data_IF_363699867001
#
_entry.id   IF_363699867001
#
_cell.length_a   1.000
_cell.length_b   1.000
_cell.length_c   1.000
_cell.angle_alpha   90.00
_cell.angle_beta   90.00
_cell.angle_gamma   90.00
#
_symmetry.space_group_name_H-M   'P 1'
#
loop_
_entity.id
_entity.type
_entity.pdbx_description
1 polymer ?
#
# COMPACT_ATOMS: atom_id res chain seq x y z
N UNK A 1 -19.33 64.46 15.67
CA UNK A 1 -20.03 63.12 16.66
C UNK A 1 -19.37 63.53 18.12
N UNK A 2 -20.24 63.67 18.60
CA UNK A 2 -20.08 64.07 20.27
C UNK A 2 -19.18 62.88 20.95
N UNK A 3 -18.57 62.79 21.88
CA UNK A 3 -17.64 61.83 23.00
C UNK A 3 -18.54 61.05 23.91
N UNK A 4 -19.70 61.31 23.49
CA UNK A 4 -21.14 60.61 23.89
C UNK A 4 -21.51 59.82 23.16
N UNK A 5 -22.30 60.09 21.77
CA UNK A 5 -22.32 59.23 20.73
C UNK A 5 -21.19 57.88 20.70
N UNK A 6 -19.99 58.32 20.62
CA UNK A 6 -18.56 57.71 20.22
C UNK A 6 -18.56 56.45 21.74
N UNK A 7 -18.88 56.64 22.87
CA UNK A 7 -18.95 55.90 23.90
C UNK A 7 -20.21 54.54 23.69
N UNK A 8 -21.31 55.06 23.68
CA UNK A 8 -22.55 54.32 23.48
C UNK A 8 -22.04 53.58 22.14
N UNK A 9 -21.83 53.50 21.09
CA UNK A 9 -21.51 52.70 20.13
C UNK A 9 -20.41 51.78 20.76
N UNK A 10 -19.19 52.55 21.42
CA UNK A 10 -18.22 51.51 21.84
C UNK A 10 -18.78 50.21 22.89
N UNK A 11 -19.71 50.79 23.66
CA UNK A 11 -20.62 50.06 24.58
C UNK A 11 -21.60 48.51 23.47
N UNK A 12 -22.07 49.23 22.48
CA UNK A 12 -23.05 48.10 21.68
C UNK A 12 -22.10 46.99 20.83
N UNK A 13 -20.94 48.06 20.61
CA UNK A 13 -19.88 46.73 20.14
C UNK A 13 -19.24 45.97 21.11
N UNK A 14 -19.23 46.45 21.86
CA UNK A 14 -19.42 45.28 23.30
C UNK A 14 -19.50 44.33 23.45
N UNK A 15 -21.02 44.81 23.64
CA UNK A 15 -21.75 43.80 23.87
C UNK A 15 -22.16 42.89 22.90
N UNK A 16 -22.08 43.51 21.53
CA UNK A 16 -21.75 41.75 20.81
C UNK A 16 -21.20 41.29 20.56
N UNK A 17 -19.16 41.64 20.60
CA UNK A 17 -18.51 41.10 20.81
C UNK A 17 -18.59 40.06 21.72
N UNK A 18 -19.21 40.28 23.16
CA UNK A 18 -19.71 39.48 24.18
C UNK A 18 -20.64 38.37 23.90
N UNK A 19 -21.57 38.94 23.05
CA UNK A 19 -22.83 38.06 22.57
C UNK A 19 -22.27 37.19 21.56
N UNK A 20 -21.15 37.25 20.68
CA UNK A 20 -20.27 36.45 19.56
C UNK A 20 -19.56 35.27 20.59
N UNK A 21 -19.00 35.77 21.41
CA UNK A 21 -17.91 34.79 22.05
C UNK A 21 -18.35 33.60 22.72
N UNK A 22 -19.96 34.15 23.21
CA UNK A 22 -20.99 32.88 24.15
C UNK A 22 -21.46 32.18 22.98
N UNK A 23 -21.60 32.57 21.84
CA UNK A 23 -21.77 31.77 20.96
C UNK A 23 -20.80 30.35 20.02
N UNK A 24 -19.61 31.62 20.14
CA UNK A 24 -18.60 30.53 19.75
C UNK A 24 -18.19 29.61 20.76
N UNK A 25 -18.41 29.75 22.10
CA UNK A 25 -18.14 28.82 23.26
C UNK A 25 -18.90 28.03 23.37
N UNK A 26 -20.28 27.84 23.09
CA UNK A 26 -21.51 27.13 22.43
C UNK A 26 -21.31 25.58 21.39
N UNK A 27 -20.60 26.96 20.36
CA UNK A 27 -20.32 25.69 19.46
C UNK A 27 -18.90 24.73 19.75
N UNK A 28 -17.95 25.38 20.17
CA UNK A 28 -16.86 24.52 20.44
C UNK A 28 -17.37 23.39 21.36
N UNK A 29 -18.19 23.71 22.40
CA UNK A 29 -18.65 22.28 22.99
C UNK A 29 -19.46 21.12 22.53
N UNK A 30 -20.22 22.05 21.07
CA UNK A 30 -21.17 21.00 20.16
C UNK A 30 -19.54 20.29 19.26
N UNK A 31 -18.57 20.93 18.80
CA UNK A 31 -17.66 20.24 18.17
C UNK A 31 -17.03 19.22 19.43
N UNK A 32 -16.50 19.47 19.91
CA UNK A 32 -15.73 18.59 21.21
C UNK A 32 -16.77 17.67 21.79
N UNK A 33 -18.10 17.36 22.00
CA UNK A 33 -18.82 16.28 21.58
C UNK A 33 -19.12 15.88 21.16
N UNK A 34 -18.92 15.77 19.46
CA UNK A 34 -19.00 15.49 18.19
C UNK A 34 -17.36 14.49 18.02
N UNK A 35 -16.68 15.18 18.17
CA UNK A 35 -14.73 14.23 18.30
C UNK A 35 -15.27 12.99 19.28
N UNK A 36 -15.97 13.32 20.94
CA UNK A 36 -15.87 12.40 21.54
C UNK A 36 -17.04 10.79 20.75
N UNK A 37 -17.93 11.40 20.33
CA UNK A 37 -18.76 10.22 20.02
C UNK A 37 -17.76 9.67 18.18
N UNK A 38 -16.82 10.79 17.36
CA UNK A 38 -16.20 9.83 16.52
C UNK A 38 -14.99 8.56 17.11
N UNK A 39 -14.15 9.43 18.10
CA UNK A 39 -13.34 8.47 18.91
C UNK A 39 -13.91 7.03 19.15
N UNK A 40 -15.32 7.51 19.98
CA UNK A 40 -16.19 6.27 19.99
C UNK A 40 -16.39 5.11 19.35
N UNK A 41 -16.76 5.72 18.41
CA UNK A 41 -16.93 4.92 16.73
C UNK A 41 -15.83 4.05 15.80
N UNK A 42 -14.52 4.92 16.31
CA UNK A 42 -13.44 4.46 15.36
C UNK A 42 -13.18 3.01 16.01
N UNK A 43 -13.41 3.13 17.45
CA UNK A 43 -12.96 2.25 18.23
C UNK A 43 -13.57 1.12 18.39
N UNK A 44 -14.74 1.39 17.99
CA UNK A 44 -16.18 -0.26 17.42
C UNK A 44 -15.62 -0.87 16.62
N UNK A 45 -15.47 0.53 15.65
CA UNK A 45 -14.86 -0.17 13.79
C UNK A 45 -13.73 -0.66 14.47
N UNK A 46 -12.81 -0.22 14.96
CA UNK A 46 -10.94 -1.20 14.76
C UNK A 46 -11.57 -2.59 15.48
N UNK A 47 -12.56 -2.67 16.84
CA UNK A 47 -12.79 -3.91 17.25
C UNK A 47 -13.45 -5.07 16.16
N UNK A 48 -14.82 -4.36 15.32
CA UNK A 48 -15.20 -4.79 14.39
C UNK A 48 -13.88 -5.59 13.22
N UNK A 49 -13.13 -5.03 12.58
CA UNK A 49 -12.22 -5.05 11.67
C UNK A 49 -10.79 -6.23 12.69
N UNK A 50 -10.85 -5.88 13.91
CA UNK A 50 -10.13 -7.11 14.51
C UNK A 50 -10.93 -8.56 14.30
N UNK A 51 -12.18 -8.69 14.64
CA UNK A 51 -13.04 -9.67 15.06
C UNK A 51 -13.17 -10.52 13.44
N UNK A 52 -13.41 -9.64 12.33
CA UNK A 52 -13.77 -10.14 10.91
C UNK A 52 -12.14 -10.33 10.44
N UNK A 53 -11.53 -9.97 10.75
CA UNK A 53 -10.09 -10.47 9.89
C UNK A 53 -9.73 -9.91 8.76
N UNK A 54 -10.27 -8.53 8.59
CA UNK A 54 -9.72 -7.58 7.92
C UNK A 54 -8.35 -7.33 8.45
N UNK A 55 -7.41 -7.17 6.94
CA UNK A 55 -6.51 -6.73 7.29
C UNK A 55 -6.26 -5.02 7.14
N UNK A 56 -5.26 -4.74 8.99
CA UNK A 56 -5.48 -3.74 8.99
C UNK A 56 -4.95 -2.72 8.09
N UNK A 57 -5.65 -1.06 7.84
CA UNK A 57 -5.13 -0.93 6.86
C UNK A 57 -3.50 -0.10 7.61
N UNK A 58 -2.66 -0.24 7.68
CA UNK A 58 -0.98 0.11 8.43
C UNK A 58 -0.75 1.76 7.62
N UNK A 59 -1.26 2.26 8.18
CA UNK A 59 -0.40 3.90 8.40
C UNK A 59 1.01 3.96 9.32
N UNK A 60 1.81 3.39 8.60
CA UNK A 60 3.29 3.43 9.67
C UNK A 60 3.90 4.63 9.80
N UNK A 61 3.19 4.99 10.92
CA UNK A 61 4.71 6.60 11.40
C UNK A 61 5.67 5.60 12.41
N UNK A 62 6.78 5.62 12.27
CA UNK A 62 7.58 5.16 13.08
C UNK A 62 7.57 4.35 14.30
N UNK A 63 8.21 3.20 14.43
CA UNK A 63 7.28 2.96 15.80
C UNK A 63 8.39 0.87 15.70
N UNK A 64 9.45 0.97 16.43
CA UNK A 64 10.09 -0.42 16.77
C UNK A 64 9.05 -1.57 17.04
N UNK A 65 8.92 -2.78 16.34
CA UNK A 65 8.41 -3.80 16.82
C UNK A 65 9.52 -4.64 16.80
N UNK A 66 9.24 -5.81 17.72
CA UNK A 66 10.00 -6.58 18.47
C UNK A 66 9.43 -8.08 17.42
N UNK A 67 10.53 -8.66 16.97
CA UNK A 67 10.66 -10.01 16.54
C UNK A 67 9.17 -10.75 16.73
N UNK A 68 9.10 -11.94 15.45
CA UNK A 68 9.44 -13.13 15.16
C UNK A 68 9.96 -13.11 13.77
N UNK A 69 10.67 -13.75 13.44
CA UNK A 69 12.02 -14.07 12.41
C UNK A 69 11.61 -13.79 10.93
N UNK A 70 12.31 -13.40 10.18
CA UNK A 70 13.82 -13.46 10.14
C UNK A 70 14.31 -11.98 9.66
N UNK A 71 15.46 -11.83 9.54
CA UNK A 71 16.13 -10.16 9.51
C UNK A 71 17.12 -10.41 9.17
N UNK A 72 17.58 -9.52 8.25
CA UNK A 72 19.01 -8.90 7.62
C UNK A 72 19.39 -7.51 7.52
N UNK A 73 20.15 -6.75 7.98
CA UNK A 73 20.08 -5.19 8.30
C UNK A 73 20.83 -4.46 6.97
N UNK A 74 20.33 -3.43 6.77
CA UNK A 74 21.09 -2.39 6.23
C UNK A 74 20.78 -0.92 6.28
N UNK A 75 21.35 0.34 6.33
CA UNK A 75 20.41 1.53 6.77
C UNK A 75 19.48 2.45 5.89
N UNK A 76 18.43 1.44 5.84
CA UNK A 76 17.23 1.92 5.21
C UNK A 76 15.73 1.22 5.68
N UNK A 77 14.71 1.85 5.04
CA UNK A 77 13.66 1.74 5.93
C UNK A 77 13.08 0.11 4.94
N UNK A 78 13.23 -1.06 5.85
CA UNK A 78 12.82 -2.33 5.31
C UNK A 78 11.76 -2.73 6.33
N UNK A 79 10.60 -2.97 5.49
CA UNK A 79 9.13 -3.33 6.23
C UNK A 79 8.37 -5.12 5.69
N UNK A 80 7.79 -5.51 6.08
CA UNK A 80 7.19 -6.22 5.32
C UNK A 80 5.78 -6.18 5.68
N UNK A 81 4.95 -6.15 4.74
CA UNK A 81 3.42 -6.29 4.78
C UNK A 81 2.47 -7.22 4.85
N UNK A 82 1.16 -7.35 5.05
CA UNK A 82 0.34 -8.62 4.63
C UNK A 82 0.02 -8.19 3.48
N UNK A 83 -0.99 -9.15 2.42
CA UNK A 83 -1.23 -9.17 1.62
C UNK A 83 -3.02 -8.35 1.44
N UNK A 84 -3.50 -8.00 0.51
CA UNK A 84 -5.04 -8.01 -0.15
C UNK A 84 -4.82 -9.79 -0.89
N UNK A 85 -5.90 -10.06 -0.03
CA UNK A 85 -6.66 -11.15 -0.85
C UNK A 85 -7.41 -11.25 -1.81
N UNK A 86 -7.54 -11.40 -3.03
CA UNK A 86 -8.29 -11.53 -4.59
C UNK A 86 -9.16 -13.13 -4.55
N UNK A 87 -9.95 -13.40 -4.39
CA UNK A 87 -10.89 -14.94 -4.90
C UNK A 87 -11.80 -14.66 -5.63
N UNK A 88 -11.58 -15.05 -6.92
CA UNK A 88 -12.59 -15.35 -8.04
C UNK A 88 -12.35 -16.98 -8.00
N UNK A 89 -13.65 -17.40 -8.58
CA UNK A 89 -14.26 -18.84 -8.27
C UNK A 89 -13.18 -20.23 -8.63
N UNK A 90 -11.81 -19.41 -9.40
CA UNK A 90 -10.97 -20.28 -9.82
C UNK A 90 -9.46 -19.94 -9.62
N UNK A 91 -8.89 -18.79 -9.04
CA UNK A 91 -7.84 -17.89 -9.10
C UNK A 91 -7.70 -17.02 -7.57
N UNK A 92 -6.45 -17.24 -6.97
CA UNK A 92 -6.38 -16.15 -5.63
C UNK A 92 -5.45 -15.46 -6.20
N UNK A 93 -5.53 -14.20 -6.21
CA UNK A 93 -4.36 -13.27 -6.24
C UNK A 93 -3.91 -12.59 -5.00
N UNK A 94 -3.00 -12.59 -4.51
CA UNK A 94 -2.30 -11.51 -3.66
C UNK A 94 -1.75 -10.53 -4.29
N UNK A 95 -1.91 -9.08 -3.99
CA UNK A 95 -1.30 -7.92 -4.80
C UNK A 95 -1.48 -7.19 -3.67
N UNK A 96 -0.07 -6.03 -3.86
CA UNK A 96 0.58 -4.45 -3.02
C UNK A 96 1.04 -3.99 -4.06
N UNK A 97 0.99 -2.43 -3.85
CA UNK A 97 1.35 -1.46 -4.38
C UNK A 97 2.27 -0.21 -3.49
N UNK A 98 2.96 0.65 -3.93
CA UNK A 98 4.41 1.29 -2.89
C UNK A 98 3.91 2.76 -3.96
N UNK A 99 3.42 3.53 -3.82
CA UNK A 99 3.62 4.88 -4.14
C UNK A 99 4.85 5.82 -3.62
N UNK A 100 6.03 5.91 -4.77
CA UNK A 100 7.04 6.47 -4.19
C UNK A 100 6.88 8.08 -4.77
N UNK A 101 7.30 9.00 -4.37
CA UNK A 101 7.23 10.70 -4.95
C UNK A 101 8.19 10.77 -5.42
N UNK A 102 9.42 10.23 -5.44
CA UNK A 102 9.95 10.02 -7.04
C UNK A 102 11.21 8.05 -6.96
N UNK A 103 11.47 8.51 -7.99
CA UNK A 103 12.13 6.95 -8.72
C UNK A 103 13.54 7.09 -7.55
N UNK A 104 13.76 8.08 -7.23
CA UNK A 104 15.39 8.09 -6.39
C UNK A 104 15.16 7.37 -5.08
N UNK A 105 14.25 7.37 -4.70
CA UNK A 105 13.66 6.40 -3.18
C UNK A 105 13.39 5.11 -3.33
N UNK A 106 13.54 4.53 -4.52
CA UNK A 106 13.24 3.68 -4.86
C UNK A 106 14.73 2.17 -4.66
N UNK A 107 14.86 1.16 -4.17
CA UNK A 107 15.65 0.46 -4.32
C UNK A 107 15.30 -0.97 -4.54
N UNK A 108 14.44 -1.52 -4.08
CA UNK A 108 13.74 -3.33 -4.23
C UNK A 108 12.16 -3.03 -3.91
N UNK A 109 11.84 -3.90 -4.92
CA UNK A 109 10.06 -4.35 -4.86
C UNK A 109 9.83 -5.39 -5.41
N UNK A 110 9.10 -6.36 -4.82
CA UNK A 110 8.91 -7.70 -4.71
C UNK A 110 8.23 -8.25 -3.82
N UNK A 111 8.64 -10.05 -4.23
CA UNK A 111 8.48 -11.33 -3.42
C UNK A 111 9.40 -12.15 -2.66
N UNK A 112 9.19 -12.65 -1.91
CA UNK A 112 10.23 -13.70 -1.20
C UNK A 112 9.59 -14.85 -0.54
N UNK A 113 10.06 -15.93 -0.69
CA UNK A 113 9.77 -16.84 0.40
C UNK A 113 11.39 -17.39 0.95
N UNK A 114 11.48 -18.21 2.01
CA UNK A 114 12.52 -18.99 2.04
C UNK A 114 13.76 -19.87 1.15
N UNK A 115 13.32 -19.82 0.14
CA UNK A 115 14.10 -20.32 -1.51
C UNK A 115 14.24 -19.41 -2.52
N UNK A 116 13.16 -18.22 -2.63
CA UNK A 116 13.50 -17.94 -3.50
C UNK A 116 13.03 -16.07 -3.64
N UNK A 117 13.64 -15.78 -4.24
CA UNK A 117 13.27 -13.98 -4.51
C UNK A 117 13.22 -13.58 -5.66
N UNK A 118 12.38 -12.96 -5.78
CA UNK A 118 12.10 -11.73 -7.23
C UNK A 118 11.38 -10.59 -6.79
N UNK A 119 12.49 -9.48 -7.14
CA UNK A 119 12.47 -8.46 -6.95
C UNK A 119 12.75 -7.59 -8.43
N UNK A 120 11.93 -6.11 -8.72
CA UNK A 120 12.35 -4.80 -9.41
C UNK A 120 13.47 -4.13 -8.81
N UNK A 121 14.51 -3.28 -9.17
CA UNK A 121 15.31 -2.33 -8.61
C UNK A 121 15.18 -0.97 -9.53
N UNK A 122 15.70 0.01 -9.15
CA UNK A 122 15.67 1.12 -9.81
C UNK A 122 15.73 1.50 -11.11
N UNK A 123 16.70 0.17 -11.76
CA UNK A 123 17.23 0.25 -13.16
C UNK A 123 16.27 -0.64 -13.52
N UNK A 124 14.99 -0.85 -13.51
CA UNK A 124 14.31 -1.66 -13.77
C UNK A 124 14.52 -3.44 -14.40
N UNK A 125 16.01 -3.57 -13.15
CA UNK A 125 16.22 -4.87 -13.46
C UNK A 125 15.46 -5.87 -12.80
N UNK A 126 14.56 -7.03 -12.79
CA UNK A 126 14.18 -8.09 -12.54
C UNK A 126 15.40 -9.07 -12.20
N UNK A 127 15.19 -9.06 -10.96
CA UNK A 127 16.34 -10.55 -10.73
C UNK A 127 15.70 -11.55 -9.79
N UNK A 128 16.49 -12.50 -9.84
CA UNK A 128 15.79 -13.70 -8.78
C UNK A 128 17.09 -14.63 -8.82
N UNK A 129 16.38 -15.50 -8.16
CA UNK A 129 17.79 -16.73 -7.18
C UNK A 129 17.63 -17.71 -8.82
N UNK A 130 19.15 -18.38 -9.00
CA UNK A 130 20.32 -17.99 -8.43
C UNK A 130 20.95 -16.80 -9.54
N UNK A 131 20.72 -15.62 -9.54
CA UNK A 131 21.26 -14.34 -10.10
C UNK A 131 20.97 -14.10 -11.90
N UNK A 132 19.56 -14.70 -11.98
CA UNK A 132 19.04 -14.46 -13.86
C UNK A 132 18.72 -13.24 -13.52
N UNK A 133 18.90 -12.49 -14.60
CA UNK A 133 18.72 -10.80 -14.74
C UNK A 133 17.70 -10.57 -16.06
N UNK A 134 16.88 -9.97 -15.82
CA UNK A 134 16.29 -9.41 -16.79
C UNK A 134 15.92 -7.96 -16.78
N UNK A 135 16.07 -6.94 -17.96
CA UNK A 135 15.97 -5.78 -17.97
C UNK A 135 14.24 -5.53 -18.20
N UNK A 136 13.72 -5.24 -17.93
CA UNK A 136 12.30 -4.43 -18.09
C UNK A 136 12.11 -3.32 -19.37
N UNK A 137 12.02 -3.72 -19.97
CA UNK A 137 11.41 -2.45 -21.13
C UNK A 137 9.84 -1.16 -20.63
N UNK A 138 10.50 -0.43 -19.68
CA UNK A 138 9.77 0.37 -19.05
C UNK A 138 10.37 1.86 -19.30
N UNK A 139 9.18 2.69 -20.03
CA UNK A 139 9.34 3.98 -21.11
C UNK A 139 10.25 4.65 -19.81
N UNK A 140 10.16 6.49 -19.96
CA UNK A 140 10.84 7.25 -18.98
C UNK A 140 9.23 7.45 -17.80
N UNK A 141 9.78 7.61 -17.08
CA UNK A 141 8.66 8.18 -15.89
C UNK A 141 9.07 9.25 -15.05
N UNK A 142 7.67 10.06 -15.84
CA UNK A 142 8.04 11.32 -15.10
C UNK A 142 6.98 11.65 -13.46
N UNK A 143 7.52 11.77 -12.23
CA UNK A 143 6.44 12.08 -11.31
C UNK A 143 6.42 11.39 -10.33
N UNK A 144 4.93 11.34 -9.72
CA UNK A 144 5.15 10.39 -8.55
C UNK A 144 4.78 8.72 -9.08
N UNK A 145 5.46 8.07 -8.85
CA UNK A 145 5.64 6.59 -9.45
C UNK A 145 4.44 5.59 -8.10
N UNK A 146 3.75 5.07 -8.90
CA UNK A 146 2.84 3.83 -8.28
C UNK A 146 3.37 2.36 -8.60
N UNK A 147 4.71 1.12 -7.44
CA UNK A 147 5.22 0.15 -8.10
C UNK A 147 4.23 -0.73 -7.71
N UNK A 148 3.32 -1.98 -8.19
CA UNK A 148 2.77 -2.76 -7.88
C UNK A 148 3.37 -4.35 -7.89
N UNK A 149 3.67 -4.87 -7.06
CA UNK A 149 3.72 -6.83 -7.18
C UNK A 149 2.69 -7.37 -6.64
N UNK A 150 2.20 -8.55 -7.88
CA UNK A 150 1.66 -9.62 -6.86
C UNK A 150 1.79 -11.25 -7.60
N UNK A 151 1.12 -11.95 -6.88
CA UNK A 151 1.35 -13.40 -7.11
C UNK A 151 -0.32 -13.94 -7.53
N UNK A 152 -0.33 -14.41 -8.70
CA UNK A 152 -1.44 -15.59 -9.36
C UNK A 152 -1.32 -16.99 -8.53
N UNK A 153 -2.05 -17.73 -7.64
CA UNK A 153 -2.06 -19.23 -7.82
C UNK A 153 -3.12 -19.58 -8.62
N UNK A 154 -2.98 -20.47 -9.69
CA UNK A 154 -3.76 -21.00 -10.39
C UNK A 154 -4.62 -22.06 -9.69
N UNK A 155 -5.97 -22.41 -10.22
CA UNK A 155 -7.09 -22.55 -9.34
C UNK A 155 -6.14 -24.43 -8.62
N UNK A 156 -6.73 -25.27 -7.72
CA UNK A 156 -6.35 -26.03 -7.27
C UNK A 156 -7.33 -26.87 -8.22
N UNK A 157 -7.87 -26.84 -8.95
CA UNK A 157 -8.89 -27.63 -9.91
C UNK A 157 -8.19 -28.36 -10.40
N UNK A 158 -8.74 -29.65 -10.47
CA UNK A 158 -8.16 -31.31 -10.55
C UNK A 158 -7.13 -31.32 -12.44
N UNK A 159 -7.51 -30.30 -12.91
CA UNK A 159 -7.34 -30.25 -14.53
C UNK A 159 -5.99 -29.33 -15.09
N UNK A 160 -6.00 -28.32 -13.23
CA UNK A 160 -5.10 -27.38 -13.65
C UNK A 160 -3.96 -27.83 -12.72
N UNK A 161 -3.63 -29.30 -12.31
CA UNK A 161 -2.57 -29.29 -11.06
C UNK A 161 -1.09 -29.23 -11.61
N UNK A 162 -0.66 -29.22 -12.83
CA UNK A 162 0.76 -28.51 -13.32
C UNK A 162 1.12 -27.05 -13.01
N UNK A 163 -0.10 -25.97 -12.96
CA UNK A 163 0.24 -24.78 -13.54
C UNK A 163 0.50 -24.23 -12.35
N UNK A 164 2.08 -23.60 -11.87
CA UNK A 164 2.69 -22.92 -11.44
C UNK A 164 2.36 -21.72 -10.54
N UNK A 165 2.28 -21.16 -9.49
CA UNK A 165 2.35 -19.98 -9.23
C UNK A 165 2.96 -18.88 -10.08
N UNK A 166 2.49 -18.12 -10.20
CA UNK A 166 3.23 -16.65 -11.54
C UNK A 166 2.72 -15.36 -10.54
N UNK A 167 4.24 -14.88 -10.61
CA UNK A 167 4.97 -13.50 -10.04
C UNK A 167 4.79 -12.38 -10.93
N UNK A 168 4.01 -11.41 -10.94
CA UNK A 168 4.01 -9.99 -11.78
C UNK A 168 3.99 -8.74 -11.25
N UNK A 169 4.62 -7.73 -11.83
CA UNK A 169 5.08 -6.19 -11.69
C UNK A 169 3.95 -5.38 -12.23
N UNK A 170 3.64 -3.84 -11.50
CA UNK A 170 3.05 -2.96 -12.42
C UNK A 170 3.74 -1.71 -12.36
N UNK A 171 3.52 -1.06 -13.16
CA UNK A 171 3.81 0.53 -13.03
C UNK A 171 2.55 1.44 -13.62
N UNK A 172 1.99 2.22 -12.50
CA UNK A 172 1.10 2.89 -12.00
C UNK A 172 -0.63 2.20 -12.69
N UNK A 173 -0.34 1.24 -12.53
CA UNK A 173 -1.88 0.46 -12.87
C UNK A 173 -1.34 -0.69 -14.28
N UNK A 174 -0.59 -0.29 -14.35
CA UNK A 174 -0.24 -1.02 -15.71
C UNK A 174 0.67 -2.55 -15.66
N UNK A 175 0.38 -3.71 -16.38
CA UNK A 175 0.72 -4.57 -15.65
C UNK A 175 2.58 -4.51 -16.26
N UNK A 176 3.98 -4.67 -16.53
CA UNK A 176 4.88 -4.87 -16.82
C UNK A 176 5.44 -5.78 -17.02
N UNK A 177 6.55 -6.18 -18.00
CA UNK A 177 6.25 -7.50 -18.86
C UNK A 177 5.51 -8.26 -18.89
N UNK A 178 6.55 -9.74 -18.58
CA UNK A 178 5.22 -11.15 -18.63
C UNK A 178 5.34 -11.66 -16.86
N UNK A 179 4.72 -12.34 -17.01
CA UNK A 179 4.46 -13.61 -16.02
C UNK A 179 5.80 -14.37 -15.73
N UNK A 180 6.37 -14.04 -14.22
CA UNK A 180 7.64 -15.40 -13.99
C UNK A 180 6.53 -16.13 -13.40
N UNK A 181 6.68 -17.89 -14.04
CA UNK A 181 6.28 -18.70 -13.39
C UNK A 181 7.89 -19.10 -12.01
N UNK A 182 7.14 -19.73 -10.82
CA UNK A 182 7.56 -19.88 -9.65
C UNK A 182 7.62 -21.32 -8.84
N UNK A 183 8.85 -22.10 -8.88
CA UNK A 183 8.44 -23.29 -8.73
C UNK A 183 8.57 -23.30 -7.34
N UNK A 184 7.04 -22.71 -6.37
CA UNK A 184 6.93 -23.13 -5.16
C UNK A 184 6.02 -23.98 -4.93
N UNK A 185 6.36 -25.54 -4.48
CA UNK A 185 4.90 -26.60 -3.73
C UNK A 185 4.28 -26.55 -2.77
N UNK A 186 5.04 -25.23 -1.96
CA UNK A 186 4.07 -24.59 -0.82
C UNK A 186 3.85 -23.68 -0.24
N UNK A 187 5.15 -22.63 -0.19
CA UNK A 187 5.75 -21.83 0.23
C UNK A 187 4.87 -20.64 0.03
N UNK A 188 4.51 -19.60 1.53
CA UNK A 188 4.04 -17.88 1.58
C UNK A 188 5.00 -17.32 1.00
N UNK A 189 5.06 -16.64 0.02
CA UNK A 189 5.20 -15.65 -0.27
C UNK A 189 5.21 -14.55 0.44
N UNK A 190 6.09 -13.46 0.80
CA UNK A 190 5.81 -12.16 1.69
C UNK A 190 6.44 -11.13 0.42
N UNK A 191 5.85 -9.75 1.10
CA UNK A 191 5.93 -9.17 0.21
C UNK A 191 7.12 -8.28 0.62
N UNK A 192 8.22 -8.06 0.40
CA UNK A 192 9.21 -7.03 0.60
C UNK A 192 9.64 -6.01 -0.54
N UNK A 193 9.90 -5.27 0.22
CA UNK A 193 10.50 -3.65 -0.66
C UNK A 193 12.00 -3.15 0.63
N UNK A 194 12.49 -2.25 -0.33
CA UNK A 194 13.76 -1.71 0.55
C UNK A 194 13.96 -0.07 -0.61
N UNK A 195 13.46 0.58 0.26
CA UNK A 195 13.72 2.20 0.38
C UNK A 195 14.49 2.84 0.57
N UNK A 196 14.93 4.69 0.25
CA UNK A 196 15.08 5.25 0.89
C UNK A 196 14.48 6.59 0.59
N UNK A 197 14.27 7.55 2.02
CA UNK A 197 13.52 8.56 1.77
C UNK A 197 12.34 8.27 2.61
N UNK A 198 11.84 9.21 2.83
CA UNK A 198 10.58 9.75 4.12
C UNK A 198 9.20 9.29 3.12
N UNK A 199 9.02 8.71 2.17
CA UNK A 199 7.99 9.10 1.05
C UNK A 199 7.75 8.16 0.20
N UNK A 200 7.20 6.68 0.61
CA UNK A 200 6.80 5.70 0.60
C UNK A 200 5.48 5.54 0.90
N UNK A 201 4.60 5.90 0.28
CA UNK A 201 3.41 5.24 0.82
C UNK A 201 2.62 3.82 0.03
N UNK A 202 2.51 2.59 1.32
CA UNK A 202 1.88 1.41 0.88
C UNK A 202 0.73 1.20 0.99
N UNK A 203 0.14 0.92 0.19
CA UNK A 203 -1.03 0.59 -0.25
C UNK A 203 -1.22 -1.35 -0.47
N UNK A 204 -1.95 -1.70 0.78
CA UNK A 204 -1.97 -3.06 0.98
C UNK A 204 -2.95 -3.63 1.32
N UNK A 205 -4.39 -2.51 1.16
CA UNK A 205 -5.94 -2.47 1.09
C UNK A 205 -6.30 -2.72 0.34
N UNK A 206 -7.67 -3.57 -0.53
CA UNK A 206 -8.67 -3.23 -1.43
C UNK A 206 -9.60 -1.88 -1.09
N UNK A 207 -9.54 -1.49 0.24
CA UNK A 207 -10.12 -0.36 0.82
C UNK A 207 -10.23 0.94 0.16
N UNK A 208 -8.78 1.02 -0.16
CA UNK A 208 -8.52 2.19 -0.91
C UNK A 208 -8.75 2.19 -2.82
N UNK A 209 -9.00 1.07 -3.38
CA UNK A 209 -8.95 0.82 -4.46
C UNK A 209 -7.18 0.26 -4.90
N UNK A 210 -6.90 -0.44 -5.62
CA UNK A 210 -5.64 -0.53 -6.14
C UNK A 210 -5.44 0.37 -7.84
N UNK A 211 -4.69 0.69 -7.83
CA UNK A 211 -4.31 1.35 -9.15
C UNK A 211 -4.59 0.21 -10.67
N UNK A 212 -3.93 -0.92 -10.17
CA UNK A 212 -4.18 -2.03 -10.85
C UNK A 212 -5.37 -2.95 -10.65
N UNK A 213 -6.30 -2.97 -11.98
CA UNK A 213 -7.73 -3.59 -11.91
C UNK A 213 -7.34 -5.30 -11.69
N UNK A 214 -7.20 -5.88 -10.35
CA UNK A 214 -6.65 -6.81 -10.18
C UNK A 214 -7.96 -8.14 -10.42
N UNK A 215 -9.54 -7.12 -10.92
CA UNK A 215 -10.22 -7.96 -10.13
C UNK A 215 -11.04 -8.43 -12.36
N UNK A 216 -10.80 -7.75 -13.15
CA UNK A 216 -10.52 -7.95 -14.07
C UNK A 216 -9.75 -8.09 -15.34
N UNK A 217 -8.91 -9.32 -14.72
CA UNK A 217 -7.42 -9.16 -15.76
C UNK A 217 -7.49 -10.66 -16.18
N UNK A 218 -7.09 -10.83 -17.12
CA UNK A 218 -6.72 -12.49 -18.13
C UNK A 218 -5.63 -12.45 -17.98
N UNK A 219 -5.97 -13.81 -17.39
CA UNK A 219 -4.39 -14.80 -17.21
C UNK A 219 -4.19 -15.55 -17.78
N UNK A 220 -3.62 -15.04 -19.25
CA UNK A 220 -3.41 -15.97 -20.43
C UNK A 220 -2.15 -15.50 -21.18
N UNK A 221 -1.72 -16.64 -21.71
CA UNK A 221 -0.36 -16.92 -22.82
C UNK A 221 0.81 -15.96 -22.49
N UNK A 222 1.52 -14.90 -21.96
CA UNK A 222 2.18 -13.85 -21.75
C UNK A 222 3.27 -14.50 -20.13
N UNK A 223 3.82 -15.30 -20.47
CA UNK A 223 4.92 -16.08 -19.19
C UNK A 223 6.34 -15.83 -20.04
N UNK A 224 7.30 -15.23 -18.92
CA UNK A 224 8.77 -15.34 -19.11
C UNK A 224 9.07 -16.56 -19.49
N UNK A 225 9.85 -17.44 -20.26
CA UNK A 225 10.57 -18.50 -20.72
C UNK A 225 11.80 -18.31 -20.25
N UNK A 226 12.78 -19.70 -20.02
CA UNK A 226 13.97 -19.63 -19.75
C UNK A 226 15.32 -19.04 -20.61
N UNK A 227 14.71 -18.98 -21.56
CA UNK A 227 15.28 -18.16 -23.09
C UNK A 227 15.22 -16.71 -22.92
N UNK A 228 14.33 -16.39 -22.33
CA UNK A 228 14.19 -15.04 -22.09
C UNK A 228 15.01 -14.00 -21.33
N UNK A 229 15.63 -14.92 -20.63
CA UNK A 229 16.72 -14.68 -19.18
C UNK A 229 17.91 -14.48 -19.90
N UNK A 230 18.88 -12.96 -19.34
CA UNK A 230 20.63 -13.05 -19.82
C UNK A 230 20.84 -14.64 -18.49
N UNK A 231 21.76 -14.93 -18.92
CA UNK A 231 22.42 -16.18 -18.50
C UNK A 231 23.71 -15.26 -18.29
#
# INVERSE_FOLDING_TARGET
MSVEQLNHQLSLAHARITSQDRQIASQDQQIASQDQKIASQQTQLNKLTRMIGLPAVFVGYGGRFERRSCSLYALGFTGTVPFSKVTSRSISINYFEITFSSLEGFDLLGLCNDKNFIFINSQWELKSDPGRKLLLDVDEIEGPITIGSGIVWPSTNKFYKSEVPHIFFTINGQKIGKYIPVDSSSDMFHPKYDCHGDDAVVNVSLAEGFRYDVVNQDFGDDVYNEEDWDI
#
